data_IF_593412232744
#
_entry.id   IF_593412232744
#
_cell.length_a   1.000
_cell.length_b   1.000
_cell.length_c   1.000
_cell.angle_alpha   90.00
_cell.angle_beta   90.00
_cell.angle_gamma   90.00
#
_symmetry.space_group_name_H-M   'P 1'
#
loop_
_entity.id
_entity.type
_entity.pdbx_description
1 polymer ?
#
# COMPACT_ATOMS: atom_id res chain seq x y z
N UNK A 1 24.34 2.58 -34.09
CA UNK A 1 22.81 3.02 -33.88
C UNK A 1 22.11 1.86 -33.77
N UNK A 2 22.88 0.90 -33.01
CA UNK A 2 21.90 -0.20 -32.75
C UNK A 2 21.56 -0.96 -31.21
N UNK A 3 22.27 -0.37 -30.55
CA UNK A 3 22.32 -0.33 -28.93
C UNK A 3 21.22 -0.32 -28.31
N UNK A 4 20.52 1.29 -28.93
CA UNK A 4 19.40 1.79 -27.96
C UNK A 4 17.91 1.32 -28.19
N UNK A 5 18.09 0.31 -29.17
CA UNK A 5 16.64 -0.34 -29.49
C UNK A 5 16.05 -1.33 -27.96
N UNK A 6 17.28 -1.98 -27.95
CA UNK A 6 17.04 -3.12 -26.84
C UNK A 6 16.72 -2.70 -25.09
N UNK A 7 17.33 -1.26 -24.75
CA UNK A 7 16.63 -1.09 -23.71
C UNK A 7 15.32 -0.17 -23.35
N UNK A 8 14.63 -0.04 -24.75
CA UNK A 8 13.35 1.23 -24.79
C UNK A 8 12.65 -0.82 -24.23
N UNK A 9 13.13 -1.52 -24.80
CA UNK A 9 12.36 -2.84 -24.92
C UNK A 9 12.33 -3.93 -23.84
N UNK A 10 13.38 -3.96 -22.60
CA UNK A 10 13.33 -4.30 -21.64
C UNK A 10 11.70 -4.28 -20.52
N UNK A 11 11.46 -3.36 -20.49
CA UNK A 11 10.23 -2.59 -20.20
C UNK A 11 9.05 -3.75 -20.65
N UNK A 12 8.87 -3.70 -21.78
CA UNK A 12 7.68 -4.51 -22.73
C UNK A 12 8.00 -6.23 -23.32
N UNK A 13 9.43 -6.57 -22.62
CA UNK A 13 9.70 -8.09 -22.24
C UNK A 13 9.54 -8.35 -21.13
N UNK A 14 9.00 -7.38 -20.19
CA UNK A 14 8.69 -7.12 -18.71
C UNK A 14 7.02 -7.41 -18.22
N UNK A 15 6.45 -6.91 -19.80
CA UNK A 15 5.31 -6.88 -19.50
C UNK A 15 4.40 -8.12 -20.31
N UNK A 16 5.02 -9.00 -20.80
CA UNK A 16 4.77 -10.54 -20.91
C UNK A 16 4.76 -11.22 -20.07
N UNK A 17 5.24 -10.88 -18.87
CA UNK A 17 5.35 -11.88 -17.74
C UNK A 17 4.80 -11.00 -16.50
N UNK A 18 4.31 -9.65 -16.32
CA UNK A 18 3.30 -9.29 -15.94
C UNK A 18 2.38 -9.01 -16.27
N UNK A 19 1.20 -9.84 -15.36
CA UNK A 19 0.21 -9.81 -15.52
C UNK A 19 -1.10 -8.49 -15.41
N UNK A 20 -0.35 -7.04 -14.74
CA UNK A 20 -1.62 -6.24 -14.01
C UNK A 20 -0.97 -5.44 -14.29
N UNK A 21 -1.96 -3.87 -14.59
CA UNK A 21 -1.54 -2.83 -14.56
C UNK A 21 -2.31 -1.84 -13.37
N UNK A 22 -1.77 -0.58 -12.95
CA UNK A 22 -2.00 -0.19 -12.11
C UNK A 22 -1.55 1.90 -12.39
N UNK A 23 -2.07 2.94 -11.46
CA UNK A 23 -2.58 4.06 -12.07
C UNK A 23 -2.02 4.87 -10.25
N UNK A 24 -0.90 5.17 -10.00
CA UNK A 24 -0.69 6.14 -8.87
C UNK A 24 0.81 5.95 -8.49
N UNK A 25 1.34 7.22 -7.55
CA UNK A 25 2.63 7.25 -7.15
C UNK A 25 3.84 7.10 -7.66
N UNK A 26 4.61 6.86 -8.56
CA UNK A 26 5.66 6.23 -9.47
C UNK A 26 6.77 6.25 -9.29
N UNK A 27 7.38 7.60 -8.79
CA UNK A 27 8.95 7.46 -8.78
C UNK A 27 9.61 6.54 -7.39
N UNK A 28 8.77 6.79 -6.04
CA UNK A 28 9.10 6.08 -5.36
C UNK A 28 8.67 4.82 -5.68
N UNK A 29 7.94 4.17 -6.03
CA UNK A 29 7.34 2.86 -6.40
C UNK A 29 8.16 2.30 -6.80
N UNK A 30 9.07 2.85 -8.29
CA UNK A 30 10.27 2.29 -9.31
C UNK A 30 11.40 1.76 -8.78
N UNK A 31 11.46 2.53 -6.97
CA UNK A 31 12.44 2.79 -6.31
C UNK A 31 12.31 1.41 -5.00
N UNK A 32 11.41 1.04 -5.38
CA UNK A 32 11.00 0.00 -4.13
C UNK A 32 10.52 0.79 -2.75
N UNK A 33 10.09 1.92 -3.31
CA UNK A 33 9.42 2.71 -1.75
C UNK A 33 10.64 3.34 -1.01
N UNK A 34 11.77 3.02 -1.41
CA UNK A 34 12.82 3.99 -0.88
C UNK A 34 12.98 5.30 -1.71
N UNK A 35 13.26 6.46 -0.62
CA UNK A 35 13.33 7.53 -0.56
C UNK A 35 12.62 8.87 0.32
N UNK A 36 12.62 7.94 1.79
CA UNK A 36 12.33 8.94 2.76
C UNK A 36 13.32 10.48 2.97
N UNK A 37 14.77 10.28 2.72
CA UNK A 37 15.71 11.12 2.51
C UNK A 37 15.57 11.76 0.62
N UNK A 38 15.22 11.13 0.48
CA UNK A 38 15.45 11.53 -1.26
C UNK A 38 14.55 12.93 -1.55
N UNK A 39 15.18 14.00 -1.59
CA UNK A 39 14.28 15.28 -2.42
C UNK A 39 14.61 15.11 -3.73
N UNK A 40 15.08 14.36 -4.79
CA UNK A 40 14.64 14.20 -5.86
C UNK A 40 14.03 15.66 -6.39
N UNK A 41 13.81 15.62 -7.73
CA UNK A 41 12.88 16.44 -8.17
C UNK A 41 11.32 15.56 -7.50
N UNK A 42 11.24 16.76 -6.74
CA UNK A 42 9.81 17.29 -5.97
C UNK A 42 8.45 16.86 -6.78
N UNK A 43 9.00 17.70 -8.14
CA UNK A 43 7.96 18.10 -8.85
C UNK A 43 7.05 16.45 -9.40
N UNK A 44 7.36 15.71 -9.37
CA UNK A 44 6.83 14.58 -9.99
C UNK A 44 6.88 13.26 -8.54
N UNK A 45 6.43 13.53 -7.58
CA UNK A 45 6.25 12.60 -6.48
C UNK A 45 5.74 13.05 -5.34
N UNK A 46 4.80 12.72 -4.63
CA UNK A 46 4.62 12.48 -3.38
C UNK A 46 5.37 12.45 -2.37
N UNK A 47 5.57 13.81 -1.10
CA UNK A 47 6.57 13.81 -0.09
C UNK A 47 6.54 12.11 0.60
N UNK A 48 7.47 11.26 0.60
CA UNK A 48 7.54 10.43 1.92
C UNK A 48 7.73 10.80 3.24
N UNK A 49 8.59 11.98 3.21
CA UNK A 49 8.84 12.80 4.59
C UNK A 49 7.84 13.93 4.64
N UNK A 50 6.95 14.23 5.81
CA UNK A 50 6.49 15.37 5.86
C UNK A 50 7.42 16.68 6.26
N UNK A 51 8.80 16.55 6.05
CA UNK A 51 9.72 17.33 6.67
C UNK A 51 9.91 17.99 4.52
N UNK A 52 9.93 16.98 3.91
CA UNK A 52 9.85 17.13 2.39
C UNK A 52 9.15 18.08 2.25
N UNK A 53 7.81 19.09 2.79
CA UNK A 53 6.92 19.93 2.41
C UNK A 53 7.51 21.26 2.71
N UNK A 54 8.77 21.11 3.15
CA UNK A 54 10.10 22.27 3.26
C UNK A 54 10.07 22.84 2.24
N UNK A 55 10.36 22.07 1.00
CA UNK A 55 10.73 22.44 -0.71
C UNK A 55 9.61 22.71 -1.35
N UNK A 56 8.48 22.47 -1.26
CA UNK A 56 6.98 22.67 -2.14
C UNK A 56 6.69 24.13 -1.86
N UNK A 57 7.27 25.19 -2.58
CA UNK A 57 6.86 26.08 -2.26
C UNK A 57 5.93 26.94 -3.12
N UNK A 58 5.52 26.39 -4.31
CA UNK A 58 4.40 26.55 -4.91
C UNK A 58 3.46 25.63 -5.15
N UNK A 59 1.84 26.52 -5.27
CA UNK A 59 0.90 25.49 -5.70
C UNK A 59 1.49 24.61 -6.42
N UNK A 60 0.40 23.27 -6.09
CA UNK A 60 0.55 22.20 -7.21
C UNK A 60 -0.51 21.57 -6.72
N UNK A 61 -1.22 20.57 -7.57
CA UNK A 61 -2.05 19.48 -7.64
C UNK A 61 -1.05 18.32 -7.94
N UNK A 62 -0.58 17.49 -6.96
CA UNK A 62 0.01 16.66 -7.50
C UNK A 62 -0.11 15.40 -7.15
N UNK A 63 -0.91 14.92 -6.20
CA UNK A 63 -1.08 13.82 -5.14
C UNK A 63 -2.53 13.17 -6.06
N UNK A 64 -2.39 13.14 -7.05
CA UNK A 64 -3.28 12.02 -7.85
C UNK A 64 -2.92 10.42 -7.68
N UNK A 65 -3.41 9.67 -6.79
CA UNK A 65 -2.86 8.84 -6.84
C UNK A 65 -4.02 7.44 -6.97
N UNK A 66 -3.75 5.90 -7.86
CA UNK A 66 -4.46 5.09 -7.57
C UNK A 66 -3.79 3.83 -7.64
N UNK A 67 -3.94 3.43 -6.71
CA UNK A 67 -3.07 1.95 -6.15
C UNK A 67 -4.31 0.80 -6.87
N UNK A 68 -3.47 -0.66 -7.42
CA UNK A 68 -4.55 -1.92 -7.44
C UNK A 68 -3.59 -2.83 -6.92
N UNK A 69 -3.72 -3.81 -6.07
CA UNK A 69 -2.78 -4.95 -5.47
C UNK A 69 -3.71 -6.22 -5.84
N UNK A 70 -3.08 -7.07 -6.48
CA UNK A 70 -3.96 -8.52 -6.23
C UNK A 70 -3.16 -9.50 -5.85
N UNK A 71 -3.14 -10.41 -5.13
CA UNK A 71 -2.71 -11.82 -4.83
C UNK A 71 -3.90 -12.75 -4.63
N UNK A 72 -2.64 -13.91 -4.85
CA UNK A 72 -3.92 -15.21 -5.38
C UNK A 72 -5.13 -15.04 -6.46
N UNK A 73 -5.02 -14.35 -7.05
CA UNK A 73 -5.99 -14.10 -8.31
C UNK A 73 -5.61 -12.97 -9.60
N UNK A 74 -5.99 -14.04 -10.66
CA UNK A 74 -5.79 -12.94 -11.82
C UNK A 74 -7.36 -11.86 -11.96
N UNK A 75 -6.70 -10.76 -12.98
CA UNK A 75 -7.07 -9.48 -13.29
C UNK A 75 -8.89 -9.93 -13.90
N UNK A 76 -8.90 -11.03 -14.76
CA UNK A 76 -10.39 -11.14 -15.41
C UNK A 76 -11.51 -11.46 -14.21
N UNK A 77 -11.07 -12.10 -13.05
CA UNK A 77 -11.79 -12.36 -12.01
C UNK A 77 -11.88 -11.85 -10.77
N UNK A 78 -10.78 -10.15 -10.86
CA UNK A 78 -11.09 -9.43 -9.70
C UNK A 78 -12.29 -8.46 -9.67
N UNK A 79 -12.55 -8.03 -10.95
CA UNK A 79 -13.66 -7.42 -11.09
C UNK A 79 -15.17 -8.22 -10.67
N UNK A 80 -15.15 -9.10 -10.73
CA UNK A 80 -16.39 -10.00 -10.51
C UNK A 80 -16.45 -10.16 -8.85
N UNK A 81 -15.48 -9.85 -7.94
CA UNK A 81 -14.81 -10.07 -6.33
C UNK A 81 -14.78 -8.08 -6.41
N UNK A 82 -14.79 -7.53 -6.64
CA UNK A 82 -14.97 -6.02 -6.29
C UNK A 82 -16.19 -5.58 -6.69
N UNK A 83 -16.87 -6.08 -7.53
CA UNK A 83 -18.73 -5.47 -7.86
C UNK A 83 -19.62 -6.10 -6.70
N UNK A 84 -18.96 -7.33 -5.92
CA UNK A 84 -20.06 -8.03 -4.61
C UNK A 84 -20.05 -7.27 -3.55
N UNK A 85 -19.05 -6.17 -3.58
CA UNK A 85 -18.70 -5.77 -2.36
C UNK A 85 -19.72 -4.09 -1.98
N UNK A 86 -20.51 -3.67 -1.30
CA UNK A 86 -20.75 -2.38 -0.62
C UNK A 86 -20.61 -2.05 0.28
N UNK A 87 -20.00 -0.73 0.95
CA UNK A 87 -19.06 -0.17 1.73
C UNK A 87 -18.17 -1.25 2.43
N UNK A 88 -17.25 -2.27 1.80
CA UNK A 88 -16.79 -3.00 2.86
C UNK A 88 -17.79 -4.27 3.49
N UNK A 89 -19.23 -4.51 2.97
CA UNK A 89 -19.44 -5.32 3.29
C UNK A 89 -20.15 -6.53 2.40
N UNK A 90 -19.70 -8.02 2.28
CA UNK A 90 -20.08 -8.98 1.23
C UNK A 90 -21.39 -9.00 1.09
N UNK A 91 -21.63 -8.90 0.06
CA UNK A 91 -23.33 -9.29 -0.21
C UNK A 91 -23.31 -11.30 -0.12
N UNK A 92 -24.05 -11.94 0.30
CA UNK A 92 -24.16 -13.15 0.91
C UNK A 92 -23.80 -13.79 -0.51
N UNK A 93 -24.67 -13.80 -1.82
CA UNK A 93 -24.25 -14.31 -2.69
C UNK A 93 -22.86 -14.22 -3.14
N UNK A 94 -22.72 -13.05 -3.25
CA UNK A 94 -20.72 -12.99 -2.87
C UNK A 94 -19.79 -13.76 -2.83
N UNK A 95 -20.16 -13.98 -1.13
CA UNK A 95 -19.28 -14.75 -0.37
C UNK A 95 -19.13 -16.32 -0.53
N UNK A 96 -20.33 -16.59 -1.57
CA UNK A 96 -20.65 -18.22 -1.40
C UNK A 96 -19.44 -18.27 -2.81
N UNK A 97 -20.04 -17.63 -3.93
CA UNK A 97 -19.02 -17.95 -5.29
C UNK A 97 -17.59 -17.46 -4.83
N UNK A 98 -16.76 -16.55 -3.91
CA UNK A 98 -15.65 -16.45 -3.35
C UNK A 98 -15.23 -17.58 -3.47
N UNK A 99 -15.86 -18.90 -1.93
CA UNK A 99 -15.60 -19.45 -1.75
C UNK A 99 -15.34 -20.81 -2.77
N UNK A 100 -16.15 -20.70 -4.08
CA UNK A 100 -15.80 -21.44 -4.94
C UNK A 100 -14.69 -21.21 -5.77
N UNK A 101 -14.34 -19.77 -5.65
CA UNK A 101 -13.50 -19.46 -6.66
C UNK A 101 -12.17 -19.22 -6.22
N UNK A 102 -12.40 -19.16 -4.77
CA UNK A 102 -10.81 -18.77 -3.88
C UNK A 102 -10.67 -19.92 -2.96
N UNK A 103 -11.22 -20.83 -3.42
CA UNK A 103 -11.28 -21.34 -1.54
C UNK A 103 -9.99 -22.47 -1.83
N UNK A 104 -8.92 -22.86 -2.91
CA UNK A 104 -8.09 -23.23 -2.91
C UNK A 104 -6.65 -22.81 -2.19
N UNK A 105 -6.53 -21.65 -1.93
CA UNK A 105 -5.75 -20.72 -1.37
C UNK A 105 -6.27 -19.29 -0.67
N UNK A 106 -5.42 -18.43 0.07
CA UNK A 106 -5.55 -17.28 0.47
C UNK A 106 -5.41 -16.34 -0.65
N UNK A 107 -6.86 -15.42 -0.64
CA UNK A 107 -6.52 -14.51 -1.63
C UNK A 107 -6.60 -12.82 -0.96
N UNK A 108 -6.06 -11.86 -1.78
CA UNK A 108 -5.97 -9.99 -1.31
C UNK A 108 -6.24 -9.75 -2.46
N UNK A 109 -7.15 -8.60 -2.30
CA UNK A 109 -7.58 -7.73 -3.63
C UNK A 109 -7.95 -6.34 -2.54
N UNK A 110 -7.09 -5.24 -3.22
CA UNK A 110 -7.18 -4.17 -2.80
C UNK A 110 -7.12 -3.03 -3.61
N UNK A 111 -7.05 -1.89 -3.11
CA UNK A 111 -7.19 -0.53 -4.30
C UNK A 111 -6.59 0.50 -3.22
N UNK A 112 -6.21 1.74 -3.34
CA UNK A 112 -5.79 3.37 -3.03
C UNK A 112 -6.37 4.10 -3.93
N UNK A 113 -6.88 4.96 -3.57
CA UNK A 113 -7.00 6.37 -4.03
C UNK A 113 -6.20 7.56 -3.32
N UNK A 114 -6.23 8.60 -3.78
CA UNK A 114 -5.39 9.92 -3.39
C UNK A 114 -5.65 10.92 -4.19
N UNK A 115 -5.70 11.98 -3.20
CA UNK A 115 -5.45 13.23 -4.23
C UNK A 115 -4.99 14.69 -3.49
N UNK A 116 -4.38 15.68 -3.36
CA UNK A 116 -4.21 16.16 -2.47
C UNK A 116 -3.40 17.42 -3.55
N UNK A 117 -3.07 19.00 -2.59
CA UNK A 117 -2.08 19.98 -2.67
C UNK A 117 -1.52 20.34 -2.45
N UNK A 118 -0.15 20.79 -2.85
CA UNK A 118 0.76 21.59 -1.33
C UNK A 118 0.92 23.12 -2.37
N UNK A 119 1.14 23.94 -1.07
CA UNK A 119 1.61 25.36 -1.39
C UNK A 119 1.87 25.61 -0.37
N UNK A 120 3.47 26.60 -0.48
CA UNK A 120 4.27 27.35 0.44
C UNK A 120 4.48 26.51 1.93
N UNK A 121 4.54 25.30 1.68
CA UNK A 121 5.04 24.56 2.60
C UNK A 121 3.68 23.86 3.19
N UNK A 122 2.42 23.90 2.78
CA UNK A 122 1.71 23.47 3.56
C UNK A 122 1.06 22.34 2.17
N UNK A 123 -0.14 21.36 3.15
CA UNK A 123 -0.22 20.19 2.46
C UNK A 123 -1.78 19.87 3.39
N UNK A 124 -2.68 19.22 2.05
CA UNK A 124 -3.87 19.41 2.28
C UNK A 124 -4.28 18.08 0.74
N UNK A 125 -4.76 16.77 2.01
CA UNK A 125 -4.82 15.81 0.96
C UNK A 125 -6.20 14.85 1.57
N UNK A 126 -6.75 13.90 0.66
CA UNK A 126 -7.27 12.99 0.84
C UNK A 126 -6.55 11.91 0.46
N UNK A 127 -6.81 10.37 1.46
CA UNK A 127 -6.46 8.94 0.24
C UNK A 127 -7.61 8.49 1.20
N UNK A 128 -7.59 7.10 0.50
CA UNK A 128 -8.55 6.07 0.85
C UNK A 128 -7.72 3.79 0.11
N UNK A 129 -7.65 3.95 1.38
CA UNK A 129 -7.53 2.53 0.83
C UNK A 129 -8.78 1.62 1.22
N UNK A 130 -8.67 0.51 0.22
CA UNK A 130 -9.44 -0.85 0.46
C UNK A 130 -8.97 -2.17 0.43
N UNK A 131 -8.84 -2.74 1.41
CA UNK A 131 -8.46 -4.69 1.24
C UNK A 131 -9.59 -4.86 1.66
N UNK A 132 -9.13 -6.29 0.70
CA UNK A 132 -10.52 -7.17 1.17
C UNK A 132 -9.78 -8.78 0.93
N UNK A 133 -9.74 -9.69 2.16
CA UNK A 133 -8.82 -10.31 1.38
C UNK A 133 -9.98 -11.93 2.03
N UNK A 134 -9.63 -12.98 1.43
CA UNK A 134 -10.53 -14.33 1.83
C UNK A 134 -9.44 -15.36 2.15
N UNK A 135 -9.79 -15.97 3.53
CA UNK A 135 -9.22 -17.36 3.99
C UNK A 135 -9.91 -18.73 3.78
N UNK A 136 -9.46 -19.32 3.26
CA UNK A 136 -9.96 -20.80 3.04
C UNK A 136 -9.65 -21.70 4.25
N UNK A 137 -10.21 -22.42 4.98
CA UNK A 137 -9.52 -23.60 6.02
C UNK A 137 -9.36 -24.69 5.24
N UNK A 138 -8.46 -25.52 5.94
CA UNK A 138 -7.74 -27.16 5.56
C UNK A 138 -9.06 -27.72 4.52
N UNK A 139 -9.93 -27.66 4.69
CA UNK A 139 -11.25 -28.41 4.53
C UNK A 139 -11.49 -28.27 2.95
N UNK A 140 -12.06 -26.91 3.13
CA UNK A 140 -12.04 -26.07 2.21
C UNK A 140 -11.28 -25.71 0.65
N UNK A 141 -10.00 -26.09 1.30
CA UNK A 141 -8.27 -26.47 0.29
C UNK A 141 -8.65 -27.44 -0.12
N UNK A 142 -8.74 -28.50 0.63
CA UNK A 142 -8.86 -29.76 0.11
C UNK A 142 -10.07 -30.20 -0.67
N UNK A 143 -11.37 -29.81 -0.45
CA UNK A 143 -12.18 -30.20 -1.12
C UNK A 143 -11.96 -29.24 -2.41
N UNK A 144 -12.12 -27.95 -2.61
CA UNK A 144 -11.86 -27.20 -3.91
C UNK A 144 -10.39 -28.26 -5.12
N UNK A 145 -9.46 -28.36 -4.02
CA UNK A 145 -8.64 -28.71 -4.87
C UNK A 145 -8.75 -30.38 -5.27
N UNK A 146 -10.09 -30.75 -4.83
CA UNK A 146 -10.07 -32.23 -5.30
C UNK A 146 -11.42 -31.89 -6.37
N UNK A 147 -11.62 -30.93 -6.86
CA UNK A 147 -12.57 -30.60 -7.34
C UNK A 147 -13.57 -30.24 -7.76
N UNK A 148 -14.12 -29.75 -6.32
CA UNK A 148 -15.32 -28.82 -5.92
C UNK A 148 -16.72 -30.14 -6.19
N UNK A 149 -16.32 -30.87 -6.07
CA UNK A 149 -17.75 -32.24 -6.00
C UNK A 149 -18.27 -32.10 -4.97
N UNK A 150 -19.84 -31.68 -5.61
CA UNK A 150 -21.31 -30.92 -4.92
C UNK A 150 -21.21 -32.49 -3.64
N UNK A 151 -21.42 -33.57 -4.78
CA UNK A 151 -21.92 -35.16 -4.35
C UNK A 151 -20.76 -35.19 -3.57
N UNK A 152 -19.90 -35.06 -2.49
CA UNK A 152 -19.31 -35.23 -1.65
C UNK A 152 -18.41 -33.96 -1.27
N UNK A 153 -19.11 -33.52 -0.35
CA UNK A 153 -18.38 -32.39 0.13
C UNK A 153 -17.30 -32.81 1.59
N UNK A 154 -16.68 -32.01 1.68
CA UNK A 154 -15.87 -32.11 3.17
C UNK A 154 -16.12 -31.51 4.48
N UNK A 155 -16.53 -31.98 5.52
CA UNK A 155 -16.86 -32.03 6.70
C UNK A 155 -16.53 -30.56 7.15
N UNK A 156 -16.99 -29.97 7.89
CA UNK A 156 -16.49 -28.71 8.03
C UNK A 156 -15.78 -27.25 7.19
N UNK A 157 -16.43 -27.57 6.04
CA UNK A 157 -15.54 -26.41 4.98
C UNK A 157 -16.20 -25.19 5.44
N UNK A 158 -15.44 -24.07 5.59
CA UNK A 158 -15.43 -22.72 5.63
C UNK A 158 -14.34 -21.92 5.09
N UNK A 159 -14.74 -20.43 4.51
CA UNK A 159 -14.13 -19.59 4.01
C UNK A 159 -14.51 -18.49 5.27
N UNK A 160 -13.49 -17.52 5.47
CA UNK A 160 -13.33 -16.31 6.11
C UNK A 160 -13.21 -14.92 5.01
N UNK A 161 -14.66 -13.98 5.31
CA UNK A 161 -14.17 -13.48 4.38
C UNK A 161 -13.67 -11.85 5.00
N UNK A 162 -12.88 -10.91 4.61
CA UNK A 162 -12.69 -9.92 5.47
C UNK A 162 -12.45 -8.60 4.76
N UNK A 163 -13.03 -7.94 5.26
CA UNK A 163 -12.94 -6.45 4.69
C UNK A 163 -12.65 -4.80 5.35
N UNK A 164 -11.67 -4.21 5.10
CA UNK A 164 -10.69 -3.02 5.24
C UNK A 164 -10.93 -2.10 4.80
N UNK A 165 -11.69 -1.18 5.11
CA UNK A 165 -11.79 -0.04 4.23
C UNK A 165 -11.23 1.26 5.17
N UNK A 166 -10.42 2.25 4.42
CA UNK A 166 -9.72 3.39 5.42
C UNK A 166 -9.70 4.62 4.41
N UNK A 167 -10.14 5.40 5.38
CA UNK A 167 -9.96 7.15 4.44
C UNK A 167 -9.72 7.94 5.41
N UNK A 168 -8.45 8.60 5.10
CA UNK A 168 -7.79 10.26 5.96
C UNK A 168 -7.99 11.15 5.39
N UNK A 169 -8.54 12.04 5.96
CA UNK A 169 -8.13 13.73 5.86
C UNK A 169 -6.93 14.24 6.07
N UNK A 170 -5.96 14.59 5.07
CA UNK A 170 -4.49 15.12 5.11
C UNK A 170 -4.29 16.54 5.94
N UNK A 171 -3.68 17.18 6.70
CA UNK A 171 -2.89 18.19 6.50
C UNK A 171 -1.87 18.31 7.13
N UNK A 172 -0.84 19.26 6.59
CA UNK A 172 0.39 19.01 6.84
C UNK A 172 0.96 20.37 6.49
N UNK A 173 2.61 20.49 7.37
CA UNK A 173 3.22 22.06 6.76
C UNK A 173 4.82 20.92 7.44
N UNK A 174 6.00 21.51 6.38
CA UNK A 174 7.07 21.26 6.71
C UNK A 174 7.97 22.80 6.05
N UNK A 175 8.90 22.70 7.31
CA UNK A 175 9.72 24.32 6.95
C UNK A 175 11.45 23.58 7.18
N UNK A 176 11.93 24.56 6.44
CA UNK A 176 13.57 24.78 6.89
C UNK A 176 13.82 25.75 8.00
N UNK A 177 14.58 24.50 9.02
CA UNK A 177 14.93 25.34 10.03
C UNK A 177 16.56 26.00 10.63
N UNK A 178 17.14 25.61 9.46
CA UNK A 178 18.57 25.36 9.15
C UNK A 178 18.62 25.72 7.65
N UNK A 179 19.92 26.03 7.51
CA UNK A 179 20.11 26.80 5.99
C UNK A 179 21.62 26.95 6.14
N UNK A 180 22.43 26.27 5.24
CA UNK A 180 24.18 26.78 5.07
C UNK A 180 24.62 26.64 4.28
N UNK A 181 26.34 26.60 4.18
CA UNK A 181 27.13 26.16 2.79
C UNK A 181 27.22 24.96 3.31
N UNK A 182 27.43 24.20 4.53
CA UNK A 182 27.37 22.92 4.78
C UNK A 182 26.20 22.05 4.78
N UNK A 183 25.10 22.35 4.95
CA UNK A 183 23.90 21.82 4.67
C UNK A 183 22.41 22.28 5.32
N UNK A 184 21.24 22.12 4.90
CA UNK A 184 20.15 22.09 5.44
C UNK A 184 19.46 21.07 5.90
N UNK A 185 18.66 21.64 6.77
CA UNK A 185 17.48 21.28 8.02
C UNK A 185 16.11 21.21 7.88
N UNK A 186 15.54 20.28 7.82
CA UNK A 186 13.64 20.94 7.86
C UNK A 186 13.44 19.90 9.22
N UNK A 187 12.25 20.50 9.54
CA UNK A 187 10.80 19.94 9.82
C UNK A 187 9.92 19.80 9.20
N UNK A 188 8.95 18.75 9.78
CA UNK A 188 7.58 18.92 8.85
C UNK A 188 6.51 18.07 9.22
N UNK A 189 5.35 17.95 9.56
CA UNK A 189 4.37 17.96 10.56
C UNK A 189 3.26 17.14 9.52
N UNK A 190 2.70 16.05 9.70
CA UNK A 190 1.20 15.60 8.70
C UNK A 190 0.59 15.11 9.95
N UNK A 191 -0.91 15.53 10.41
CA UNK A 191 -1.76 15.56 10.88
C UNK A 191 -2.77 14.65 10.10
N UNK A 192 -3.63 13.32 10.46
CA UNK A 192 -4.42 12.78 9.61
C UNK A 192 -5.46 12.40 10.60
N UNK A 193 -7.10 12.85 9.67
CA UNK A 193 -8.41 12.62 10.60
C UNK A 193 -8.18 11.20 9.72
N UNK A 194 -8.54 10.11 10.49
CA UNK A 194 -8.67 8.69 9.95
C UNK A 194 -9.78 7.88 10.31
N UNK A 195 -10.39 7.35 9.45
CA UNK A 195 -12.12 6.63 9.30
C UNK A 195 -11.37 5.24 9.04
N UNK A 196 -11.78 4.24 9.78
CA UNK A 196 -11.52 2.99 9.35
C UNK A 196 -13.01 2.15 9.32
N UNK A 197 -13.43 1.39 8.39
CA UNK A 197 -14.54 0.54 8.27
C UNK A 197 -13.54 -1.11 8.44
N UNK A 198 -14.36 -1.80 9.08
CA UNK A 198 -13.93 -3.45 9.11
C UNK A 198 -15.34 -4.29 8.85
N UNK A 199 -14.95 -5.22 8.52
CA UNK A 199 -16.23 -6.49 8.31
C UNK A 199 -15.33 -7.59 8.08
N UNK A 200 -16.58 -8.32 8.67
CA UNK A 200 -15.55 -10.18 8.82
C UNK A 200 -16.98 -10.94 8.45
N UNK A 201 -17.10 -11.53 7.60
CA UNK A 201 -18.49 -12.80 7.42
C UNK A 201 -17.75 -14.12 7.11
N UNK A 202 -18.39 -14.89 7.19
CA UNK A 202 -18.42 -16.40 7.54
C UNK A 202 -18.88 -16.87 6.64
N UNK A 203 -18.87 -17.96 5.08
CA UNK A 203 -19.64 -18.94 4.63
C UNK A 203 -19.00 -20.33 5.29
N UNK A 204 -20.08 -21.31 5.76
CA UNK A 204 -19.99 -22.35 6.28
C UNK A 204 -20.02 -23.66 5.28
N UNK A 205 -20.26 -24.37 5.44
CA UNK A 205 -20.16 -25.79 4.65
C UNK A 205 -22.00 -25.99 3.95
N UNK A 206 -22.92 -26.06 4.79
CA UNK A 206 -23.77 -25.87 4.09
C UNK A 206 -24.56 -24.57 3.35
N UNK A 207 -23.49 -23.58 3.52
CA UNK A 207 -23.97 -22.28 2.71
C UNK A 207 -23.22 -22.56 0.90
N UNK A 208 -21.69 -22.98 1.52
CA UNK A 208 -21.12 -23.45 0.63
C UNK A 208 -21.30 -24.51 -0.82
N UNK A 209 -21.99 -25.25 -0.09
CA UNK A 209 -22.79 -26.38 -0.77
C UNK A 209 -24.21 -26.25 -1.81
N UNK A 210 -24.91 -25.68 -0.79
CA UNK A 210 -26.40 -25.25 -1.11
C UNK A 210 -26.26 -24.46 -2.16
N UNK A 211 -25.85 -23.43 -2.10
CA UNK A 211 -25.49 -21.98 -2.79
C UNK A 211 -26.18 -21.01 -2.80
N UNK A 212 -27.35 -21.29 -1.20
CA UNK A 212 -27.91 -20.45 -1.14
C UNK A 212 -27.47 -19.54 0.36
N UNK A 213 -27.04 -18.31 -0.06
CA UNK A 213 -26.54 -17.41 0.20
C UNK A 213 -26.84 -16.40 1.84
N UNK A 214 -26.32 -16.97 2.81
CA UNK A 214 -26.68 -16.17 3.88
C UNK A 214 -25.44 -15.94 5.27
N UNK A 215 -25.91 -14.26 4.61
CA UNK A 215 -24.43 -13.43 5.26
C UNK A 215 -24.24 -13.78 6.83
N UNK A 216 -23.59 -15.06 7.25
CA UNK A 216 -23.00 -14.95 8.52
C UNK A 216 -22.16 -13.69 8.93
N UNK A 217 -22.19 -13.19 9.76
CA UNK A 217 -21.29 -12.21 10.20
C UNK A 217 -20.75 -12.93 11.29
N UNK A 218 -19.46 -12.77 11.62
CA UNK A 218 -18.79 -13.20 11.85
C UNK A 218 -18.87 -12.47 14.06
N UNK A 219 -18.32 -13.43 15.40
CA UNK A 219 -19.10 -13.18 16.00
C UNK A 219 -18.38 -11.44 17.05
N UNK A 220 -17.35 -11.49 16.30
CA UNK A 220 -16.49 -9.45 16.61
C UNK A 220 -17.65 -8.93 15.94
N UNK A 221 -18.46 -9.17 15.16
CA UNK A 221 -19.38 -8.06 14.33
C UNK A 221 -20.71 -8.27 15.34
N UNK A 222 -21.15 -8.83 16.48
CA UNK A 222 -22.15 -8.41 17.21
C UNK A 222 -23.59 -8.63 16.06
N UNK A 223 -23.43 -8.93 14.96
CA UNK A 223 -25.04 -8.53 14.42
C UNK A 223 -24.69 -7.05 13.65
N UNK A 224 -23.71 -6.46 13.58
CA UNK A 224 -23.57 -5.50 12.59
C UNK A 224 -22.91 -5.62 11.05
N UNK A 225 -23.36 -5.34 9.98
CA UNK A 225 -22.49 -5.32 8.98
C UNK A 225 -21.01 -4.90 8.40
N UNK A 226 -20.75 -4.20 9.38
CA UNK A 226 -19.83 -3.37 9.46
C UNK A 226 -19.58 -2.78 10.82
N UNK A 227 -18.03 -2.95 11.27
CA UNK A 227 -17.74 -2.02 12.39
C UNK A 227 -16.95 -0.19 11.95
N UNK A 228 -17.41 0.50 13.03
CA UNK A 228 -16.31 2.11 12.02
C UNK A 228 -15.80 2.67 13.15
N UNK A 229 -14.37 2.73 13.23
CA UNK A 229 -13.76 3.84 13.77
C UNK A 229 -13.28 5.22 13.56
N UNK A 230 -12.61 6.27 14.39
CA UNK A 230 -12.69 7.41 13.75
C UNK A 230 -11.00 7.80 14.70
N UNK A 231 -10.46 8.16 14.20
CA UNK A 231 -9.18 8.49 15.08
C UNK A 231 -8.32 10.04 14.78
N UNK A 232 -7.27 10.45 15.36
CA UNK A 232 -6.58 11.37 14.97
C UNK A 232 -4.93 10.87 15.39
N UNK A 233 -4.19 10.78 13.58
CA UNK A 233 -2.95 10.92 13.64
C UNK A 233 -1.99 11.70 13.50
N UNK A 234 -0.65 11.61 13.99
CA UNK A 234 0.54 12.84 14.01
C UNK A 234 1.61 11.99 13.65
N UNK A 235 2.32 12.69 12.51
CA UNK A 235 3.78 12.18 11.82
C UNK A 235 4.62 13.23 12.00
N UNK A 236 5.79 13.12 12.34
CA UNK A 236 6.99 13.55 12.05
C UNK A 236 7.86 13.69 11.51
N UNK A 237 8.60 14.06 10.40
CA UNK A 237 9.44 14.07 9.81
C UNK A 237 10.46 15.16 9.99
N UNK A 238 11.68 14.91 9.75
CA UNK A 238 12.90 15.50 10.13
C UNK A 238 14.15 15.33 8.30
N UNK A 239 14.25 15.95 7.92
CA UNK A 239 15.06 16.05 6.90
C UNK A 239 16.23 17.20 7.11
N UNK A 240 17.30 16.22 6.33
CA UNK A 240 19.39 17.25 6.48
C UNK A 240 19.63 16.87 5.21
N UNK A 241 20.45 17.87 5.18
CA UNK A 241 21.31 17.61 3.89
C UNK A 241 22.84 17.97 4.04
N UNK A 242 23.84 17.27 3.98
CA UNK A 242 25.29 17.24 4.01
C UNK A 242 26.51 17.10 3.55
N UNK A 243 27.53 17.61 3.81
CA UNK A 243 28.46 17.08 2.86
C UNK A 243 28.84 18.70 1.51
N UNK A 244 30.02 17.94 0.67
CA UNK A 244 30.07 19.13 -0.27
C UNK A 244 29.08 18.97 -1.58
N UNK A 245 28.56 20.22 -1.71
CA UNK A 245 27.48 20.42 -2.70
C UNK A 245 26.27 19.64 -2.49
N UNK A 246 25.78 19.16 -0.51
CA UNK A 246 24.70 18.76 -0.13
C UNK A 246 24.25 17.31 -1.04
N UNK A 247 25.04 16.64 -1.36
CA UNK A 247 24.52 15.28 -2.09
C UNK A 247 24.26 14.33 -1.32
N UNK A 248 24.55 14.04 0.06
CA UNK A 248 24.55 13.51 0.59
C UNK A 248 22.78 13.97 1.73
N UNK A 249 21.85 13.15 2.19
CA UNK A 249 20.59 13.51 2.54
C UNK A 249 20.50 12.12 3.48
N UNK A 250 19.96 12.84 4.93
CA UNK A 250 19.50 11.84 5.97
C UNK A 250 17.77 12.22 5.92
N UNK A 251 17.20 11.03 6.76
CA UNK A 251 15.90 11.47 7.23
C UNK A 251 15.14 10.73 8.20
N UNK A 252 14.88 11.37 9.17
CA UNK A 252 13.83 10.64 9.97
C UNK A 252 12.39 10.66 10.11
N UNK A 253 11.87 9.75 10.15
CA UNK A 253 10.32 10.15 10.15
C UNK A 253 9.61 8.95 11.41
N UNK A 254 9.00 9.74 12.08
CA UNK A 254 8.15 8.88 13.52
C UNK A 254 6.58 9.16 13.20
N UNK A 255 6.32 7.72 12.42
CA UNK A 255 4.92 7.68 12.21
C UNK A 255 3.97 7.49 13.25
N UNK A 256 2.96 7.96 12.85
CA UNK A 256 1.38 7.82 14.38
C UNK A 256 2.50 8.26 15.86
N UNK A 257 3.06 9.51 15.52
CA UNK A 257 3.80 9.90 16.92
C UNK A 257 2.18 10.17 18.16
N UNK A 258 1.44 10.52 17.23
CA UNK A 258 -0.02 11.01 17.95
C UNK A 258 -0.76 9.41 17.74
N UNK A 259 -1.26 8.13 17.69
CA UNK A 259 -1.88 7.17 17.66
C UNK A 259 -3.14 7.35 17.46
N UNK A 260 -3.86 7.31 16.18
CA UNK A 260 -5.34 6.91 16.48
C UNK A 260 -5.71 5.36 17.29
N UNK A 261 -6.44 5.23 18.11
CA UNK A 261 -7.33 3.95 18.18
C UNK A 261 -8.17 3.58 17.22
N UNK A 262 -7.85 3.53 16.23
CA UNK A 262 -9.03 2.59 14.78
C UNK A 262 -8.40 1.40 14.67
N UNK A 263 -8.21 0.66 15.52
CA UNK A 263 -7.89 -0.81 15.78
C UNK A 263 -9.09 -2.10 16.03
N UNK A 264 -9.15 -2.66 15.31
CA UNK A 264 -10.00 -3.82 15.42
C UNK A 264 -9.50 -5.17 16.10
N UNK A 265 -10.45 -5.92 16.84
CA UNK A 265 -9.99 -6.98 17.25
C UNK A 265 -10.97 -7.70 16.45
N UNK A 266 -10.40 -8.74 15.63
CA UNK A 266 -10.59 -9.80 14.43
C UNK A 266 -10.59 -11.89 14.89
N UNK A 267 -11.70 -11.58 14.93
CA UNK A 267 -11.59 -13.66 15.00
C UNK A 267 -10.96 -14.38 14.16
N UNK A 268 -10.14 -15.10 14.76
CA UNK A 268 -9.36 -15.95 13.56
C UNK A 268 -9.97 -17.62 14.14
N UNK A 269 -10.68 -18.18 12.83
CA UNK A 269 -10.56 -19.55 13.34
C UNK A 269 -9.68 -20.09 12.61
N UNK A 270 -8.80 -20.59 14.36
CA UNK A 270 -8.42 -22.25 14.04
C UNK A 270 -7.36 -22.86 13.23
N UNK A 271 -6.38 -22.41 13.50
CA UNK A 271 -4.71 -22.90 13.17
C UNK A 271 -4.74 -24.07 14.00
N UNK A 272 -5.63 -25.21 14.27
CA UNK A 272 -5.19 -26.61 14.86
C UNK A 272 -4.84 -26.53 16.45
N UNK A 273 -5.15 -25.39 17.14
CA UNK A 273 -4.54 -25.10 18.88
C UNK A 273 -5.65 -24.60 19.57
N UNK A 274 -5.67 -25.31 20.54
CA UNK A 274 -7.05 -25.33 21.44
C UNK A 274 -6.63 -23.24 22.49
N UNK A 275 -7.78 -22.92 21.55
CA UNK A 275 -7.43 -21.52 21.92
C UNK A 275 -8.43 -21.17 23.09
N UNK A 276 -7.50 -20.56 24.37
CA UNK A 276 -8.33 -20.29 25.74
C UNK A 276 -8.93 -19.05 25.16
N UNK A 277 -10.30 -18.99 25.80
CA UNK A 277 -11.52 -18.13 25.51
C UNK A 277 -10.92 -16.33 25.47
N UNK A 278 -9.81 -16.27 25.77
CA UNK A 278 -9.13 -15.07 25.58
C UNK A 278 -8.25 -14.42 24.42
N UNK A 279 -7.58 -15.36 23.70
CA UNK A 279 -6.41 -15.71 22.86
C UNK A 279 -7.18 -15.69 21.42
N UNK A 280 -8.61 -15.95 21.04
CA UNK A 280 -9.44 -16.20 19.53
C UNK A 280 -9.37 -15.03 18.70
N UNK A 281 -8.81 -13.82 19.70
CA UNK A 281 -8.93 -12.44 18.33
C UNK A 281 -6.94 -11.58 18.15
N UNK A 282 -6.78 -11.95 16.98
CA UNK A 282 -5.74 -10.60 16.67
C UNK A 282 -6.25 -9.53 17.10
N UNK A 283 -5.35 -8.18 17.21
CA UNK A 283 -5.91 -6.65 17.10
C UNK A 283 -5.11 -6.41 15.41
N UNK A 284 -5.59 -6.06 14.70
CA UNK A 284 -5.71 -5.02 13.78
C UNK A 284 -5.26 -3.74 13.86
N UNK A 285 -3.52 -3.35 14.07
CA UNK A 285 -3.58 -2.19 14.89
C UNK A 285 -2.55 -1.47 13.37
N UNK A 286 -3.09 -0.94 12.21
CA UNK A 286 -2.56 -0.70 11.02
C UNK A 286 -1.77 0.68 11.73
N UNK A 287 -2.33 1.70 12.42
CA UNK A 287 -1.49 3.05 13.15
C UNK A 287 -0.58 3.09 14.72
N UNK A 288 -0.03 1.61 14.55
CA UNK A 288 1.23 1.34 15.41
C UNK A 288 2.14 2.86 15.02
N UNK A 289 2.99 2.87 16.28
CA UNK A 289 3.74 3.99 16.31
C UNK A 289 4.85 3.32 15.56
N UNK A 290 5.73 3.53 14.59
CA UNK A 290 6.96 3.46 13.48
C UNK A 290 7.46 4.42 13.89
N UNK A 291 8.93 3.88 13.59
CA UNK A 291 10.05 4.95 13.18
C UNK A 291 11.15 4.56 12.16
N UNK A 292 11.14 5.14 11.25
CA UNK A 292 11.73 5.03 9.83
C UNK A 292 13.16 6.28 9.21
N UNK A 293 13.96 5.75 9.14
CA UNK A 293 15.38 6.09 8.98
C UNK A 293 15.70 6.06 7.34
N UNK A 294 16.03 7.51 6.82
CA UNK A 294 16.49 7.03 5.41
C UNK A 294 17.78 7.73 5.28
N UNK A 295 18.53 7.11 4.12
CA UNK A 295 19.96 7.55 3.69
C UNK A 295 19.72 8.06 2.39
N UNK A 296 19.98 8.92 1.69
CA UNK A 296 20.22 9.19 0.10
C UNK A 296 21.48 9.50 -0.23
N UNK A 297 22.04 9.29 -1.50
CA UNK A 297 23.08 10.16 -2.01
C UNK A 297 22.84 10.78 -3.57
N UNK A 298 22.71 12.21 -4.28
CA UNK A 298 22.25 12.83 -4.91
C UNK A 298 23.07 13.70 -5.62
N UNK A 299 23.54 13.02 -7.31
CA UNK A 299 24.34 13.87 -8.12
C UNK A 299 23.47 14.84 -8.90
N UNK A 300 23.40 15.87 -8.65
CA UNK A 300 22.28 17.03 -8.98
C UNK A 300 20.86 16.86 -9.64
N UNK A 301 20.47 16.99 -10.41
CA UNK A 301 18.92 15.93 -11.16
C UNK A 301 18.75 14.58 -11.67
N UNK A 302 19.97 14.59 -11.84
CA UNK A 302 20.56 13.03 -13.04
C UNK A 302 20.45 12.01 -12.63
N UNK A 303 21.42 11.53 -11.30
CA UNK A 303 21.25 10.31 -10.49
C UNK A 303 21.00 10.20 -8.86
N UNK A 304 20.54 9.34 -8.19
CA UNK A 304 20.04 9.08 -7.21
C UNK A 304 20.27 7.94 -6.80
N UNK A 305 20.72 8.02 -5.66
CA UNK A 305 20.67 6.74 -4.74
C UNK A 305 20.17 6.53 -3.19
N UNK A 306 19.07 5.82 -2.89
CA UNK A 306 18.30 5.76 -1.36
C UNK A 306 18.32 4.40 -0.77
N UNK A 307 18.35 4.39 0.20
CA UNK A 307 18.15 3.56 1.65
C UNK A 307 17.97 3.76 2.64
N UNK A 308 16.41 3.04 2.79
CA UNK A 308 15.51 2.91 3.77
C UNK A 308 15.03 1.93 4.82
N UNK A 309 15.53 2.30 6.49
CA UNK A 309 15.10 1.21 7.32
C UNK A 309 13.13 1.74 8.12
N UNK A 310 12.60 1.07 7.26
CA UNK A 310 10.95 1.51 7.96
C UNK A 310 10.69 0.46 8.74
N UNK A 311 9.36 0.83 9.43
CA UNK A 311 8.85 0.29 10.42
C UNK A 311 9.19 -0.28 11.71
N UNK A 312 10.57 0.15 11.66
CA UNK A 312 11.06 0.02 13.15
C UNK A 312 10.00 0.09 14.29
N UNK A 313 10.13 -0.59 14.98
CA UNK A 313 9.05 -1.06 16.47
C UNK A 313 7.93 -1.50 16.02
N UNK A 314 7.32 -1.89 14.76
CA UNK A 314 6.11 -2.58 14.08
C UNK A 314 6.30 -4.03 14.73
N UNK A 315 7.45 -4.64 15.02
CA UNK A 315 7.55 -6.28 14.49
C UNK A 315 7.98 -6.98 13.58
N UNK A 316 7.61 -5.98 12.24
CA UNK A 316 8.30 -6.32 10.85
C UNK A 316 8.70 -5.32 10.28
N UNK A 317 10.10 -4.59 10.75
CA UNK A 317 10.96 -4.11 9.92
C UNK A 317 11.21 -4.30 8.74
N UNK A 318 11.18 -3.36 7.79
CA UNK A 318 11.88 -3.40 6.33
C UNK A 318 12.63 -2.84 5.94
N UNK A 319 13.85 -3.09 5.11
CA UNK A 319 14.86 -2.72 4.00
C UNK A 319 14.59 -2.04 3.26
N UNK A 320 14.69 -1.15 2.39
CA UNK A 320 14.23 -0.64 1.33
C UNK A 320 15.51 -0.33 0.89
N UNK A 321 15.81 -0.09 -0.61
CA UNK A 321 17.12 -0.12 -1.66
C UNK A 321 16.44 0.83 -2.73
N UNK A 322 16.42 1.77 -3.66
CA UNK A 322 16.59 2.03 -4.28
C UNK A 322 17.37 3.20 -5.36
N UNK A 323 17.60 3.56 -6.87
CA UNK A 323 18.00 4.00 -7.62
C UNK A 323 16.97 4.78 -8.65
N UNK A 324 17.51 5.84 -8.55
CA UNK A 324 17.02 6.97 -9.78
C UNK A 324 17.84 7.55 -10.90
N UNK A 325 17.56 7.37 -12.03
CA UNK A 325 18.29 7.85 -13.20
C UNK A 325 17.48 8.87 -14.15
N UNK A 326 17.84 9.57 -14.38
CA UNK A 326 17.14 10.82 -15.17
C UNK A 326 17.92 10.87 -16.58
N UNK A 327 17.86 10.23 -17.43
CA UNK A 327 17.98 9.73 -18.63
C UNK A 327 18.31 11.32 -19.30
N UNK A 328 17.11 11.72 -19.59
CA UNK A 328 16.52 13.08 -20.21
C UNK A 328 15.61 14.03 -19.45
N UNK A 329 15.68 15.17 -19.92
CA UNK A 329 14.50 15.66 -19.63
C UNK A 329 12.68 14.93 -20.44
N UNK A 330 12.16 14.90 -19.01
CA UNK A 330 11.25 14.41 -19.19
C UNK A 330 11.24 12.45 -19.33
N UNK A 331 12.33 12.15 -19.51
CA UNK A 331 12.65 10.67 -19.04
C UNK A 331 14.05 10.36 -17.96
N UNK A 332 13.28 9.26 -17.60
CA UNK A 332 14.05 8.97 -16.11
C UNK A 332 13.76 6.68 -15.88
N UNK A 333 14.83 6.51 -15.50
CA UNK A 333 14.46 5.29 -15.28
C UNK A 333 14.82 4.70 -13.59
N UNK A 334 13.81 3.82 -13.43
CA UNK A 334 14.47 3.74 -11.44
C UNK A 334 14.73 2.13 -11.74
N UNK A 335 15.04 1.51 -10.54
CA UNK A 335 14.99 -0.34 -10.02
C UNK A 335 15.27 0.24 -8.34
N UNK A 336 14.55 -0.50 -7.92
CA UNK A 336 14.54 -1.13 -6.44
C UNK A 336 14.58 -2.10 -6.00
N UNK A 337 14.35 -2.61 -4.52
CA UNK A 337 14.18 -3.46 -3.81
C UNK A 337 14.10 -3.55 -2.42
N UNK A 338 12.72 -4.30 -2.21
CA UNK A 338 12.03 -4.36 -0.91
C UNK A 338 12.60 -5.64 -0.25
N UNK A 339 12.89 -5.68 1.21
CA UNK A 339 12.94 -7.13 1.88
C UNK A 339 11.78 -7.80 1.86
N UNK A 340 10.65 -6.84 1.62
CA UNK A 340 9.19 -7.45 2.04
C UNK A 340 8.79 -7.49 0.66
N UNK A 341 8.69 -6.62 -0.13
CA UNK A 341 8.20 -6.32 -1.75
C UNK A 341 8.90 -7.33 -3.19
N UNK A 342 10.13 -7.16 -2.39
CA UNK A 342 10.94 -7.71 -3.55
C UNK A 342 11.28 -6.98 -4.65
N UNK A 343 11.70 -7.05 -5.93
CA UNK A 343 12.51 -6.24 -6.97
C UNK A 343 11.11 -5.23 -7.55
N UNK A 344 11.67 -4.00 -7.95
CA UNK A 344 10.92 -3.00 -8.69
C UNK A 344 11.73 -2.50 -9.59
N UNK A 345 11.21 -2.06 -10.71
CA UNK A 345 11.44 -0.89 -11.56
C UNK A 345 10.60 -0.15 -12.05
N UNK A 346 10.97 0.69 -12.53
CA UNK A 346 10.09 1.79 -12.77
C UNK A 346 10.16 3.05 -14.12
N UNK A 347 9.87 3.37 -14.93
CA UNK A 347 10.08 4.91 -15.99
C UNK A 347 9.67 6.03 -16.14
N UNK A 348 9.56 6.70 -16.65
CA UNK A 348 9.18 8.19 -16.30
C UNK A 348 9.17 8.44 -17.89
N UNK A 349 7.97 9.36 -18.14
CA UNK A 349 7.84 9.64 -19.61
C UNK A 349 6.75 10.86 -19.52
N UNK A 350 7.79 12.29 -19.78
CA UNK A 350 6.76 13.18 -19.98
C UNK A 350 6.13 13.72 -18.65
N UNK A 351 6.64 13.39 -17.23
CA UNK A 351 5.48 13.94 -15.95
C UNK A 351 4.87 12.31 -15.91
N UNK A 352 4.46 11.46 -16.89
CA UNK A 352 3.98 10.11 -16.52
C UNK A 352 5.10 9.19 -15.71
N UNK A 353 4.31 8.53 -15.03
CA UNK A 353 5.53 7.43 -14.56
C UNK A 353 5.13 6.09 -14.17
N UNK A 354 5.66 5.14 -14.52
CA UNK A 354 5.06 3.49 -14.47
C UNK A 354 6.15 2.33 -13.70
N UNK A 355 5.84 1.83 -12.46
CA UNK A 355 6.46 0.87 -12.09
C UNK A 355 6.10 -0.21 -12.00
N UNK A 356 6.41 -1.33 -11.77
CA UNK A 356 5.98 -2.79 -12.07
C UNK A 356 7.04 -4.05 -11.02
N UNK A 357 6.54 -4.55 -10.12
CA UNK A 357 8.04 -5.56 -9.40
C UNK A 357 7.00 -6.89 -9.21
N UNK A 358 7.64 -7.55 -7.93
CA UNK A 358 7.65 -8.65 -7.85
C UNK A 358 6.61 -9.76 -7.09
N UNK A 359 6.17 -8.47 -5.92
CA UNK A 359 5.06 -8.75 -5.30
C UNK A 359 3.57 -8.50 -5.96
N UNK A 360 3.54 -8.87 -7.08
CA UNK A 360 2.49 -8.22 -7.94
C UNK A 360 1.49 -6.80 -8.05
N UNK A 361 3.10 -5.90 -7.38
CA UNK A 361 2.11 -4.54 -7.40
C UNK A 361 2.67 -3.70 -8.56
N UNK A 362 2.20 -3.73 -9.80
CA UNK A 362 1.93 -2.34 -10.34
C UNK A 362 1.62 -0.90 -9.60
N UNK A 363 2.29 0.39 -10.12
CA UNK A 363 1.84 1.33 -9.78
C UNK A 363 2.06 2.24 -11.16
N UNK A 364 1.13 3.65 -11.15
CA UNK A 364 1.51 4.49 -11.95
C UNK A 364 1.00 6.03 -12.14
N UNK A 365 1.19 6.90 -11.55
CA UNK A 365 0.94 8.35 -10.75
C UNK A 365 1.18 9.30 -11.93
N UNK A 366 0.68 10.00 -12.02
CA UNK A 366 0.11 11.91 -12.79
C UNK A 366 0.46 12.81 -11.98
N UNK A 367 1.06 13.65 -12.81
CA UNK A 367 1.35 15.04 -12.03
C UNK A 367 0.64 16.53 -13.14
N UNK A 368 -0.32 17.17 -12.26
CA UNK A 368 -0.20 18.16 -13.45
C UNK A 368 0.25 19.65 -12.50
N UNK A 369 0.90 20.10 -13.40
CA UNK A 369 1.28 22.05 -13.53
C UNK A 369 0.53 22.88 -13.97
N UNK A 370 0.45 23.72 -13.17
CA UNK A 370 -0.75 25.00 -13.38
C UNK A 370 0.18 26.27 -13.40
#
# INVERSE_FOLDING_TARGET
>A
MKTLACLALLPLAALASASDFALGTTRAAGMGNAGLAFRGNLASSRPANPAQLAWQQRFRFSDLSFGYFADGVDLGDASDFVSGIDKGAFDADSIVRLARQFGDSKTDIGGTLGLGFTASGFHFGAEGVALVTTRPNDALQRWVRAGSNLTAPEAGMQLDGYGVGQSELQFGYGRVISSGPNGEMAVGLMGRFVTTYYSHHIAHEAQITSGNAINTAAPEMAGSDFLKKEGFALDLGMHTTFGPGQRFQGALVINNLVSPDVSFQAFQPDQGATIDPGDGFSRIDAYRRTMSLGVAWQERETMGLAADLVGIGSGRTEGRFGADWQLARGFGARAGYSTLDGWTVGASLGGFNLAVGSANRLMAGTFFRF
#
